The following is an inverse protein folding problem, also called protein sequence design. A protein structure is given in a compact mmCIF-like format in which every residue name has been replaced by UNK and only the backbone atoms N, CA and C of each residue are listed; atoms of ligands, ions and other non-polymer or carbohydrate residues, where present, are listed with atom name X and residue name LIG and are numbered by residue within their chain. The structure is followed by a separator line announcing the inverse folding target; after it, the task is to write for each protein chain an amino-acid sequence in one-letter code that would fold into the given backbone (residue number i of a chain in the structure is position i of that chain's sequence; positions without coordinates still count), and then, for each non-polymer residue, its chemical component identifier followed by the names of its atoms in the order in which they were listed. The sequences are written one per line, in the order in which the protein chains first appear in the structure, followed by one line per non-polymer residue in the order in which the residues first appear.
data_IF_308254027039
#
_entry.id   IF_308254027039
#
_cell.length_a   1.000
_cell.length_b   1.000
_cell.length_c   1.000
_cell.angle_alpha   90.00
_cell.angle_beta   90.00
_cell.angle_gamma   90.00
#
_symmetry.space_group_name_H-M   'P 1'
#
loop_
_entity.id
_entity.type
_entity.pdbx_description
1 polymer ?
#
# COMPACT_ATOMS: atom_id res chain seq x y z
N UNK A 1 -6.99 -30.90 3.76
CA UNK A 1 -6.77 -30.77 5.46
C UNK A 1 -5.39 -30.33 5.64
N UNK A 2 -5.19 -29.10 4.88
CA UNK A 2 -3.84 -28.68 5.82
C UNK A 2 -3.82 -28.04 7.06
N UNK A 3 -2.99 -28.20 8.07
CA UNK A 3 -3.40 -27.96 9.13
C UNK A 3 -2.88 -26.48 9.84
N UNK A 4 -3.59 -25.36 9.83
CA UNK A 4 -3.21 -24.00 10.20
C UNK A 4 -2.46 -24.42 11.67
N UNK A 5 -1.31 -23.84 11.67
CA UNK A 5 -0.10 -24.33 12.43
C UNK A 5 0.21 -22.97 13.05
N UNK A 6 -0.71 -22.90 14.59
CA UNK A 6 -1.14 -21.37 14.51
C UNK A 6 0.32 -21.00 15.27
N UNK A 7 1.29 -20.06 15.02
CA UNK A 7 2.14 -19.52 15.44
C UNK A 7 1.76 -18.72 16.77
N UNK A 8 1.93 -19.42 18.23
CA UNK A 8 2.09 -18.73 19.30
C UNK A 8 2.84 -17.69 19.48
N UNK A 9 2.93 -17.07 19.04
CA UNK A 9 3.90 -15.41 20.05
C UNK A 9 3.68 -15.20 21.22
N UNK A 10 4.04 -16.21 22.00
CA UNK A 10 4.31 -15.11 23.63
C UNK A 10 4.68 -13.70 23.66
N UNK A 11 3.95 -13.52 24.19
CA UNK A 11 3.81 -11.63 24.22
C UNK A 11 5.02 -10.89 24.60
N UNK A 12 4.54 -9.86 24.38
CA UNK A 12 5.40 -8.75 24.67
C UNK A 12 4.17 -7.38 24.62
N UNK A 13 3.39 -7.61 25.72
CA UNK A 13 2.63 -6.88 26.20
C UNK A 13 2.98 -5.30 26.35
N UNK A 14 2.91 -4.38 25.16
CA UNK A 14 3.39 -3.04 25.63
C UNK A 14 2.26 -2.52 25.65
N UNK A 15 1.13 -2.14 26.42
CA UNK A 15 0.19 -1.12 27.11
C UNK A 15 0.22 0.31 26.38
N UNK A 16 -0.34 0.47 25.74
CA UNK A 16 -0.67 1.65 24.74
C UNK A 16 -2.34 1.71 25.03
N UNK A 17 -2.83 2.63 25.95
CA UNK A 17 -4.62 2.34 26.12
C UNK A 17 -4.33 4.05 25.01
N UNK A 18 -5.26 3.65 23.56
CA UNK A 18 -6.30 4.58 23.49
C UNK A 18 -7.63 3.58 22.87
N UNK A 19 -8.75 3.21 22.79
CA UNK A 19 -9.65 2.50 22.06
C UNK A 19 -9.40 2.97 20.69
N UNK A 20 -8.96 1.58 20.02
CA UNK A 20 -9.40 0.05 19.55
C UNK A 20 -8.94 -0.66 18.13
N UNK A 21 -7.41 -0.59 17.83
CA UNK A 21 -7.00 -1.34 16.94
C UNK A 21 -6.74 -2.93 17.39
N UNK A 22 -7.57 -3.76 17.70
CA UNK A 22 -7.51 -5.00 17.78
C UNK A 22 -6.39 -5.52 16.74
N UNK A 23 -4.95 -5.36 17.36
CA UNK A 23 -4.03 -6.14 16.17
C UNK A 23 -4.22 -7.31 16.38
N UNK A 24 -4.91 -8.12 17.00
CA UNK A 24 -5.14 -9.31 16.80
C UNK A 24 -6.67 -10.13 16.33
N UNK A 25 -7.15 -9.37 15.53
CA UNK A 25 -8.33 -9.23 14.87
C UNK A 25 -7.98 -10.06 13.23
N UNK A 26 -8.96 -11.00 13.17
CA UNK A 26 -9.03 -11.70 11.85
C UNK A 26 -8.94 -10.75 10.71
N UNK A 27 -8.28 -10.68 9.51
CA UNK A 27 -8.67 -10.20 8.63
C UNK A 27 -10.19 -9.64 8.27
N UNK A 28 -10.66 -8.44 7.60
CA UNK A 28 -12.52 -8.38 7.24
C UNK A 28 -12.76 -7.16 6.80
N UNK A 29 -13.49 -7.10 6.13
CA UNK A 29 -14.13 -5.98 5.75
C UNK A 29 -13.77 -4.80 6.70
N UNK A 30 -13.44 -3.56 6.74
CA UNK A 30 -13.19 -2.40 7.99
C UNK A 30 -12.65 -2.67 8.97
N UNK A 31 -11.91 -3.50 9.26
CA UNK A 31 -10.62 -3.80 10.09
C UNK A 31 -9.60 -3.06 10.27
N UNK A 32 -9.93 -2.64 11.68
CA UNK A 32 -8.88 -1.25 12.19
C UNK A 32 -7.59 -1.85 13.05
N UNK A 33 -6.63 -1.92 11.53
CA UNK A 33 -5.18 -2.00 12.50
C UNK A 33 -4.53 -0.80 12.70
N UNK A 34 -4.69 0.40 13.04
CA UNK A 34 -3.92 1.51 13.02
C UNK A 34 -3.21 1.28 14.16
N UNK A 35 -2.38 1.66 13.83
CA UNK A 35 -1.34 1.85 14.89
C UNK A 35 -0.32 0.57 15.54
N UNK A 36 -0.99 -0.28 14.65
CA UNK A 36 -0.25 -1.89 15.11
C UNK A 36 1.45 -1.60 14.72
N UNK A 37 2.30 -2.78 15.40
CA UNK A 37 3.10 -3.13 15.23
C UNK A 37 3.27 -4.59 14.58
N UNK A 38 3.26 -4.84 13.36
CA UNK A 38 2.91 -6.16 12.96
C UNK A 38 4.82 -6.93 12.79
N UNK A 39 4.85 -8.10 12.79
CA UNK A 39 6.05 -8.99 13.09
C UNK A 39 6.49 -8.83 11.33
N UNK A 40 7.70 -8.57 11.08
CA UNK A 40 8.42 -8.54 10.06
C UNK A 40 7.83 -9.63 9.07
N UNK A 41 7.66 -9.84 7.49
CA UNK A 41 7.91 -10.89 6.63
C UNK A 41 6.36 -11.80 6.74
N UNK A 42 5.16 -10.66 7.54
CA UNK A 42 4.11 -11.48 7.29
C UNK A 42 3.67 -12.16 5.99
N UNK A 43 3.38 -13.09 5.92
CA UNK A 43 2.82 -13.55 4.22
C UNK A 43 0.94 -13.12 4.44
N UNK A 44 0.20 -12.19 4.41
CA UNK A 44 -0.84 -11.56 3.96
C UNK A 44 -1.31 -11.89 2.59
N UNK A 45 -0.86 -12.77 1.92
CA UNK A 45 -1.41 -12.87 0.48
C UNK A 45 -3.11 -13.38 0.60
N UNK A 46 -3.52 -13.11 -0.35
CA UNK A 46 -4.78 -12.75 -1.25
C UNK A 46 -5.72 -12.44 -0.29
N UNK A 47 -5.84 -11.35 1.02
CA UNK A 47 -6.27 -11.18 2.38
C UNK A 47 -7.43 -10.38 1.90
N UNK A 48 -8.43 -10.70 2.61
CA UNK A 48 -9.60 -9.67 2.09
C UNK A 48 -9.92 -8.84 3.36
N UNK A 49 -9.65 -7.38 3.10
CA UNK A 49 -10.06 -6.28 4.16
C UNK A 49 -10.09 -5.11 3.50
N UNK A 50 -11.24 -4.99 2.56
CA UNK A 50 -11.38 -3.84 2.10
C UNK A 50 -11.94 -2.67 3.28
N UNK A 51 -12.05 -1.00 2.76
CA UNK A 51 -12.36 -0.14 3.82
C UNK A 51 -11.55 0.14 4.92
N UNK A 52 -10.52 -1.07 5.09
CA UNK A 52 -9.45 -1.41 6.49
C UNK A 52 -8.59 -0.33 6.43
N UNK A 53 -8.45 0.15 8.08
CA UNK A 53 -7.65 1.30 8.70
C UNK A 53 -6.26 0.93 8.78
N UNK A 54 -5.45 1.05 8.20
CA UNK A 54 -3.76 0.58 8.34
C UNK A 54 -3.01 2.04 8.80
N UNK A 55 -3.72 2.82 9.07
CA UNK A 55 -2.65 4.15 9.52
C UNK A 55 -1.74 3.72 10.31
N UNK A 56 -0.32 4.77 10.04
CA UNK A 56 0.34 4.53 10.94
C UNK A 56 0.82 2.87 11.17
N UNK A 57 0.74 1.79 11.07
CA UNK A 57 1.09 0.27 10.93
C UNK A 57 2.64 0.31 10.73
N UNK A 58 3.10 -0.69 11.34
CA UNK A 58 4.09 -0.89 10.38
C UNK A 58 4.49 -1.90 9.80
N UNK A 59 4.72 -2.95 8.94
CA UNK A 59 5.26 -4.20 8.22
C UNK A 59 6.18 -3.98 7.34
N UNK A 60 7.32 -4.45 7.64
CA UNK A 60 8.17 -4.83 7.13
C UNK A 60 8.65 -6.10 6.35
N UNK A 61 8.91 -6.10 4.87
CA UNK A 61 8.97 -7.19 3.90
C UNK A 61 7.16 -7.90 3.92
N UNK A 62 6.19 -7.33 4.53
CA UNK A 62 4.72 -8.30 4.27
C UNK A 62 4.43 -8.15 2.97
N UNK A 63 3.57 -9.69 2.37
CA UNK A 63 3.32 -9.92 1.51
C UNK A 63 1.88 -9.55 1.60
N UNK A 64 1.27 -8.74 0.79
CA UNK A 64 -0.23 -8.78 0.22
C UNK A 64 -0.32 -8.79 -0.84
N UNK A 65 0.21 -9.73 -1.49
CA UNK A 65 0.24 -10.19 -2.91
C UNK A 65 -1.64 -10.54 -3.27
N UNK A 66 -2.08 -10.05 -4.24
CA UNK A 66 -3.40 -10.22 -4.79
C UNK A 66 -4.48 -10.04 -3.69
N UNK A 67 -4.24 -9.09 -2.73
CA UNK A 67 -5.12 -8.72 -1.31
C UNK A 67 -5.98 -7.65 -1.68
N UNK A 68 -7.46 -7.98 -1.65
CA UNK A 68 -8.22 -6.78 -1.57
C UNK A 68 -8.29 -5.97 -0.83
N UNK A 69 -7.71 -4.59 -0.78
CA UNK A 69 -8.19 -3.41 -0.13
C UNK A 69 -8.54 -2.19 -0.46
N UNK A 70 -9.44 -2.30 -1.83
CA UNK A 70 -10.17 -0.71 -1.85
C UNK A 70 -10.82 -0.01 -0.67
N UNK A 71 -10.66 1.19 -1.25
CA UNK A 71 -11.18 2.58 -0.22
C UNK A 71 -10.06 2.07 1.27
N UNK A 72 -9.11 1.17 1.75
CA UNK A 72 -8.51 1.32 2.80
C UNK A 72 -7.44 2.55 3.00
N UNK A 73 -6.87 2.97 4.29
CA UNK A 73 -6.26 4.09 4.83
C UNK A 73 -4.90 3.07 5.35
N UNK A 74 -3.43 3.49 4.70
CA UNK A 74 -2.57 3.09 4.68
C UNK A 74 -1.51 4.41 5.21
N UNK A 75 -2.26 5.25 5.19
CA UNK A 75 -1.39 6.63 5.52
C UNK A 75 -0.59 6.70 7.05
N UNK A 76 0.55 7.76 6.08
CA UNK A 76 1.46 7.30 7.29
C UNK A 76 1.89 5.97 7.54
N UNK A 77 1.72 4.56 7.22
CA UNK A 77 2.35 3.43 7.66
C UNK A 77 3.93 3.37 6.98
N UNK A 78 3.96 2.47 7.91
CA UNK A 78 5.67 2.22 7.25
C UNK A 78 5.56 0.27 6.53
N UNK A 79 6.00 0.10 5.19
CA UNK A 79 5.86 -0.89 4.61
C UNK A 79 6.89 -0.92 3.40
N UNK A 80 8.28 -0.59 4.11
CA UNK A 80 9.60 -0.61 2.98
C UNK A 80 9.39 -2.51 2.77
N UNK A 81 10.04 -2.31 1.56
CA UNK A 81 10.04 -3.71 1.04
C UNK A 81 9.50 -4.73 1.20
N UNK A 82 7.87 -3.97 0.89
CA UNK A 82 6.82 -4.89 0.83
C UNK A 82 5.93 -5.58 -0.44
N UNK A 83 4.90 -6.17 -0.45
CA UNK A 83 4.76 -6.80 -2.03
C UNK A 83 3.59 -6.74 -1.43
N UNK A 84 2.59 -5.91 -2.97
CA UNK A 84 1.30 -5.70 -3.27
C UNK A 84 1.00 -5.93 -5.14
N UNK A 85 1.52 -7.03 -4.98
CA UNK A 85 1.77 -7.86 -6.43
C UNK A 85 0.80 -7.98 -6.92
N UNK A 86 -0.11 -7.48 -8.00
CA UNK A 86 -1.55 -7.57 -7.99
C UNK A 86 -2.40 -7.43 -7.02
N UNK A 87 -2.23 -6.97 -6.37
CA UNK A 87 -3.13 -6.31 -5.06
C UNK A 87 -4.68 -5.54 -5.70
N UNK A 88 -5.33 -5.51 -5.04
CA UNK A 88 -6.47 -4.14 -5.32
C UNK A 88 -6.53 -3.07 -4.44
N UNK A 89 -5.87 -2.09 -4.76
CA UNK A 89 -5.93 -0.66 -3.79
C UNK A 89 -6.80 0.12 -4.43
N UNK A 90 -8.20 0.00 -5.16
CA UNK A 90 -8.65 0.66 -5.86
C UNK A 90 -8.87 2.03 -4.91
N UNK A 91 -9.09 3.26 -5.09
CA UNK A 91 -9.30 4.86 -4.17
C UNK A 91 -8.61 4.56 -2.49
N UNK A 92 -7.54 3.73 -2.69
CA UNK A 92 -6.96 3.34 -0.91
C UNK A 92 -6.29 5.29 -0.87
N UNK A 93 -5.94 5.38 0.26
CA UNK A 93 -5.02 6.69 0.74
C UNK A 93 -3.76 5.91 1.11
N UNK A 94 -2.26 6.10 0.67
CA UNK A 94 -1.48 6.01 0.92
C UNK A 94 -0.21 6.95 1.32
N UNK A 95 -1.64 8.06 2.01
CA UNK A 95 -0.57 9.77 1.91
C UNK A 95 0.64 9.24 3.04
N UNK A 96 2.19 10.14 2.82
CA UNK A 96 2.91 10.20 3.79
C UNK A 96 3.43 9.13 4.23
N UNK A 97 2.88 7.90 3.28
CA UNK A 97 3.49 6.51 4.04
C UNK A 97 4.48 5.93 3.37
N UNK A 98 6.02 5.25 4.04
CA UNK A 98 7.03 4.95 3.33
C UNK A 98 6.63 3.30 3.09
N UNK A 99 7.05 3.70 1.27
CA UNK A 99 7.19 2.46 0.88
C UNK A 99 8.03 2.47 -0.16
N UNK A 100 9.13 2.50 0.68
CA UNK A 100 10.22 2.06 0.15
C UNK A 100 10.86 0.73 -0.65
N UNK A 101 11.20 0.86 -1.88
CA UNK A 101 11.30 -0.79 -2.57
C UNK A 101 10.18 -1.56 -2.42
N UNK A 102 9.15 -1.37 -2.41
CA UNK A 102 7.83 -1.79 -2.38
C UNK A 102 7.30 -2.14 -4.01
N UNK A 103 7.33 -3.61 -3.66
CA UNK A 103 6.25 -4.27 -5.53
C UNK A 103 4.78 -3.49 -5.21
N UNK A 104 4.60 -2.89 -6.21
CA UNK A 104 3.39 -2.54 -6.84
C UNK A 104 3.32 -3.39 -7.98
N UNK A 105 4.07 -4.11 -8.93
CA UNK A 105 3.58 -4.91 -10.24
C UNK A 105 2.23 -5.40 -10.55
N UNK A 106 1.79 -4.75 -11.67
CA UNK A 106 0.48 -5.35 -11.65
C UNK A 106 -0.61 -4.95 -11.15
N UNK A 107 -0.46 -3.88 -9.87
CA UNK A 107 -1.23 -3.83 -8.71
C UNK A 107 -2.68 -2.66 -9.67
N UNK A 108 -3.73 -2.83 -9.37
CA UNK A 108 -4.83 -1.94 -9.27
C UNK A 108 -5.07 -0.81 -7.95
N UNK A 109 -4.31 0.57 -8.90
CA UNK A 109 -3.60 1.50 -8.19
C UNK A 109 -4.52 2.97 -8.44
N UNK A 110 -5.90 2.87 -9.05
CA UNK A 110 -6.79 3.72 -10.03
C UNK A 110 -7.27 4.54 -8.39
N UNK A 111 -6.91 5.64 -8.98
CA UNK A 111 -7.80 6.91 -7.57
C UNK A 111 -6.73 6.49 -6.42
N UNK A 112 -5.47 6.14 -6.34
CA UNK A 112 -4.57 6.08 -4.71
C UNK A 112 -3.82 7.42 -4.67
N UNK A 113 -4.17 7.56 -3.78
CA UNK A 113 -3.40 9.16 -2.99
C UNK A 113 -1.80 8.38 -2.94
N UNK A 114 -1.21 9.26 -3.10
CA UNK A 114 0.55 8.67 -2.36
C UNK A 114 0.97 10.21 -2.37
N UNK A 115 0.27 11.05 -1.70
CA UNK A 115 0.86 12.41 -1.82
C UNK A 115 2.04 12.40 -0.13
N UNK A 116 2.68 12.34 -0.79
CA UNK A 116 3.95 12.91 -0.18
C UNK A 116 4.43 12.02 0.67
N UNK A 117 4.13 10.90 0.08
CA UNK A 117 5.23 9.36 0.25
C UNK A 117 6.50 9.38 0.08
N UNK A 118 6.67 8.71 0.59
CA UNK A 118 8.32 7.82 0.02
C UNK A 118 8.51 6.67 -0.58
N UNK A 119 8.42 6.95 -1.76
CA UNK A 119 8.33 5.53 -2.73
C UNK A 119 9.99 5.41 -3.81
N UNK A 120 10.53 5.63 -2.94
CA UNK A 120 12.33 5.62 -3.46
C UNK A 120 12.28 3.77 -3.72
N UNK A 121 12.71 3.45 -5.18
CA UNK A 121 12.95 2.65 -5.90
C UNK A 121 11.86 1.36 -5.96
N UNK A 122 10.34 2.29 -5.20
CA UNK A 122 9.26 1.42 -5.66
C UNK A 122 9.06 1.04 -6.97
N UNK A 123 8.63 -0.31 -7.61
CA UNK A 123 8.36 -1.15 -8.75
C UNK A 123 6.97 -1.00 -8.58
N UNK A 124 6.29 -0.22 -10.28
CA UNK A 124 4.98 -0.16 -10.30
C UNK A 124 4.75 -1.12 -11.87
N UNK A 125 5.98 -1.60 -12.39
CA UNK A 125 5.61 -2.11 -13.42
C UNK A 125 4.13 -2.77 -13.43
N UNK A 126 3.48 -2.44 -15.02
CA UNK A 126 2.41 -2.49 -15.76
C UNK A 126 1.24 -2.40 -14.32
N UNK A 127 1.12 -1.61 -13.88
CA UNK A 127 0.26 -1.63 -12.96
C UNK A 127 -0.77 -0.32 -13.36
N UNK A 128 -1.86 0.18 -13.21
CA UNK A 128 -3.06 0.42 -13.01
C UNK A 128 -2.72 1.82 -12.21
N UNK A 129 -2.43 2.91 -12.27
CA UNK A 129 -2.50 4.51 -11.68
C UNK A 129 -3.09 5.44 -12.11
N UNK A 130 -4.21 5.05 -12.89
CA UNK A 130 -4.75 6.15 -13.71
C UNK A 130 -5.99 7.25 -12.16
N UNK A 131 -5.65 7.96 -12.61
CA UNK A 131 -6.39 9.52 -11.64
C UNK A 131 -5.44 9.06 -10.70
N UNK A 132 -4.82 8.57 -10.38
CA UNK A 132 -3.57 8.64 -8.84
C UNK A 132 -2.97 10.07 -8.71
N UNK A 133 -2.55 10.38 -7.37
CA UNK A 133 -1.92 11.50 -6.64
C UNK A 133 -0.48 11.06 -6.37
N UNK A 134 0.25 11.93 -7.14
CA UNK A 134 1.76 11.69 -6.29
C UNK A 134 2.28 13.09 -6.26
N UNK A 135 1.41 13.60 -5.97
CA UNK A 135 1.70 15.41 -5.33
C UNK A 135 3.01 15.46 -4.00
N UNK A 136 3.90 15.87 -4.48
CA UNK A 136 5.10 15.99 -3.17
C UNK A 136 5.64 14.08 -2.85
N UNK A 137 5.17 13.46 -3.64
CA UNK A 137 6.25 11.87 -3.38
C UNK A 137 7.30 12.27 -3.63
N UNK A 138 8.21 11.24 -2.98
CA UNK A 138 10.01 10.93 -3.48
C UNK A 138 9.46 9.35 -4.40
N UNK A 139 10.10 9.76 -5.40
CA UNK A 139 9.93 8.95 -6.85
C UNK A 139 11.36 8.30 -7.49
N UNK A 140 12.39 8.49 -6.11
CA UNK A 140 13.49 8.44 -6.50
C UNK A 140 13.59 7.18 -6.77
N UNK A 141 14.38 6.71 -8.42
CA UNK A 141 14.70 5.66 -8.61
C UNK A 141 13.23 4.37 -9.16
N UNK A 142 11.83 4.92 -8.70
CA UNK A 142 11.10 4.36 -8.55
C UNK A 142 10.89 3.71 -10.55
N UNK A 143 10.74 2.54 -10.37
CA UNK A 143 10.43 2.24 -12.05
C UNK A 143 8.53 2.30 -12.40
N UNK A 144 8.01 2.22 -13.73
CA UNK A 144 6.94 2.78 -13.83
C UNK A 144 6.64 1.84 -14.97
N UNK A 145 7.53 0.72 -15.81
CA UNK A 145 7.72 0.18 -16.62
C UNK A 145 6.11 0.05 -16.93
N UNK A 146 5.54 0.45 -18.25
CA UNK A 146 4.42 -0.32 -18.63
C UNK A 146 2.94 0.31 -17.88
N UNK A 147 3.73 1.21 -16.81
CA UNK A 147 2.12 1.30 -15.50
C UNK A 147 1.15 2.91 -16.81
N UNK A 148 0.12 2.43 -16.54
CA UNK A 148 -0.96 3.47 -17.00
C UNK A 148 -1.13 4.73 -15.90
N UNK A 149 -0.20 5.85 -16.30
CA UNK A 149 -0.53 6.95 -15.90
C UNK A 149 -1.28 8.33 -16.27
N UNK A 150 -2.56 7.93 -16.88
CA UNK A 150 -3.55 8.70 -17.77
C UNK A 150 -4.38 9.37 -16.59
N UNK A 151 -4.25 10.47 -16.91
CA UNK A 151 -4.62 11.61 -15.33
C UNK A 151 -4.16 11.72 -14.13
N UNK A 152 -2.73 10.74 -13.90
CA UNK A 152 -2.30 10.92 -12.82
C UNK A 152 -2.44 12.31 -12.56
N UNK A 153 -1.68 13.20 -11.02
CA UNK A 153 -1.08 13.98 -10.53
C UNK A 153 0.18 13.18 -10.58
N UNK A 154 1.29 13.97 -11.01
CA UNK A 154 2.58 14.12 -10.91
C UNK A 154 3.09 14.56 -9.59
N UNK A 155 4.18 14.42 -9.44
CA UNK A 155 5.24 15.07 -8.27
C UNK A 155 5.09 16.36 -8.19
N UNK A 156 4.61 17.23 -9.32
CA UNK A 156 4.60 18.68 -9.26
C UNK A 156 3.11 19.27 -9.49
N UNK A 157 2.20 18.28 -9.17
CA UNK A 157 1.05 19.14 -8.99
C UNK A 157 0.24 18.92 -10.67
N UNK A 158 0.82 18.44 -11.60
CA UNK A 158 0.34 18.64 -12.86
C UNK A 158 0.06 17.08 -13.20
N UNK A 159 -1.45 17.11 -13.98
CA UNK A 159 -1.71 16.32 -14.98
C UNK A 159 -1.12 15.76 -16.18
N UNK A 160 -0.70 14.48 -15.96
CA UNK A 160 -0.48 13.30 -17.04
C UNK A 160 -1.22 13.31 -18.16
N UNK A 161 -0.69 13.34 -19.38
CA UNK A 161 -1.67 13.33 -20.49
C UNK A 161 -2.10 12.09 -20.85
N UNK A 162 -3.16 12.01 -21.53
CA UNK A 162 -3.67 10.63 -21.99
C UNK A 162 -2.42 10.09 -23.00
N UNK A 163 -2.17 8.98 -23.28
CA UNK A 163 -0.99 8.35 -23.75
C UNK A 163 0.42 8.01 -22.73
N UNK A 164 -0.23 8.39 -21.12
CA UNK A 164 1.32 8.47 -20.39
C UNK A 164 1.67 7.23 -19.61
N UNK A 165 1.98 6.02 -20.48
CA UNK A 165 2.35 5.18 -20.09
C UNK A 165 3.63 4.67 -19.88
N UNK A 166 4.36 4.26 -18.90
CA UNK A 166 5.66 4.26 -18.85
C UNK A 166 6.29 5.22 -18.09
N UNK A 167 5.51 6.45 -18.26
CA UNK A 167 6.28 8.39 -18.09
C UNK A 167 5.44 8.74 -18.10
N UNK A 168 5.17 9.99 -17.29
CA UNK A 168 4.07 11.07 -17.48
C UNK A 168 4.49 11.93 -18.62
N UNK A 169 3.49 12.33 -19.45
CA UNK A 169 3.57 13.11 -20.02
C UNK A 169 2.72 14.19 -19.66
N UNK A 170 3.42 15.45 -19.65
CA UNK A 170 2.57 16.47 -19.16
C UNK A 170 2.45 17.87 -20.93
N UNK A 171 1.55 18.46 -20.88
CA UNK A 171 1.03 19.22 -21.56
C UNK A 171 2.35 20.27 -22.05
#
# INVERSE_FOLDING_TARGET
MKKFLGILVLGLTLFINNASASCDDKPNDGVDYSNCQFADEQDLNSTYIPNANLSFTGFIKVIFDKSIMMNSTLANGNFPESSFYRANLYEANLEGGNFEKTNFESANLTRVNFKGSSLVEAVFKNSNLFESDFTGANILNASFEGANLNNATWIDGKKCALGSIGECKTE
#
